data_IF_385134647412
#
_entry.id   IF_385134647412
#
_cell.length_a   1.000
_cell.length_b   1.000
_cell.length_c   1.000
_cell.angle_alpha   90.00
_cell.angle_beta   90.00
_cell.angle_gamma   90.00
#
_symmetry.space_group_name_H-M   'P 1'
#
loop_
_entity.id
_entity.type
_entity.pdbx_description
1 polymer ?
#
# COMPACT_ATOMS: atom_id res chain seq x y z
N UNK A 1 21.22 16.35 -12.06
CA UNK A 1 20.11 15.89 -12.92
C UNK A 1 19.22 14.87 -12.10
N UNK A 2 18.18 15.04 -11.37
CA UNK A 2 17.31 14.46 -10.74
C UNK A 2 16.81 12.91 -11.79
N UNK A 3 17.30 12.21 -10.97
CA UNK A 3 16.44 10.85 -11.93
C UNK A 3 15.27 10.85 -11.32
N UNK A 4 13.98 10.89 -12.02
CA UNK A 4 12.74 10.52 -11.79
C UNK A 4 12.68 9.14 -12.08
N UNK A 5 12.57 8.53 -10.90
CA UNK A 5 12.45 6.97 -10.73
C UNK A 5 11.12 6.65 -11.47
N UNK A 6 11.04 6.19 -12.72
CA UNK A 6 10.11 5.25 -13.55
C UNK A 6 8.95 4.27 -12.08
N UNK A 7 7.98 5.17 -12.17
CA UNK A 7 7.23 4.41 -10.81
C UNK A 7 6.68 2.91 -11.16
N UNK A 8 7.49 1.89 -11.00
CA UNK A 8 7.64 0.86 -11.26
C UNK A 8 6.07 0.76 -10.52
N UNK A 9 4.73 0.12 -11.37
CA UNK A 9 3.38 0.15 -10.29
C UNK A 9 3.96 -1.33 -9.35
N UNK A 10 4.22 -1.08 -8.38
CA UNK A 10 4.83 -2.56 -7.15
C UNK A 10 3.71 -2.69 -6.87
N UNK A 11 3.98 -4.03 -6.09
CA UNK A 11 2.90 -4.66 -5.73
C UNK A 11 2.14 -4.24 -3.95
N UNK A 12 3.31 -3.00 -3.73
CA UNK A 12 2.72 -1.90 -2.80
C UNK A 12 1.15 -1.15 -3.57
N UNK A 13 1.34 -0.47 -5.01
CA UNK A 13 0.69 0.47 -4.84
C UNK A 13 -0.66 -0.68 -5.14
N UNK A 14 -0.97 -1.78 -6.09
CA UNK A 14 -1.56 -3.09 -5.79
C UNK A 14 -2.20 -3.20 -4.80
N UNK A 15 -1.41 -3.40 -3.72
CA UNK A 15 -1.98 -3.21 -2.26
C UNK A 15 -3.10 -2.13 -1.62
N UNK A 16 -1.91 -1.18 -2.04
CA UNK A 16 -3.13 0.09 -1.22
C UNK A 16 -4.16 0.34 -2.11
N UNK A 17 -4.66 -0.10 -3.37
CA UNK A 17 -6.05 -0.17 -3.55
C UNK A 17 -6.67 -1.31 -3.31
N UNK A 18 -6.48 -2.37 -2.88
CA UNK A 18 -7.14 -3.54 -2.93
C UNK A 18 -7.47 -2.94 -1.17
N UNK A 19 -6.75 -2.60 -0.51
CA UNK A 19 -7.32 -2.54 0.45
C UNK A 19 -7.66 -0.89 0.90
N UNK A 20 -7.45 -0.06 0.34
CA UNK A 20 -8.65 0.92 -0.21
C UNK A 20 -10.11 0.49 -0.41
N UNK A 21 -10.11 -0.45 -1.27
CA UNK A 21 -11.50 -1.42 -1.76
C UNK A 21 -12.28 -1.94 -0.86
N UNK A 22 -11.23 -2.88 -0.08
CA UNK A 22 -11.61 -3.66 0.93
C UNK A 22 -12.19 -2.69 2.17
N UNK A 23 -12.01 -1.29 2.30
CA UNK A 23 -12.07 -0.44 3.34
C UNK A 23 -13.20 0.70 2.81
N UNK A 24 -13.92 0.43 1.43
CA UNK A 24 -14.90 1.12 1.02
C UNK A 24 -14.38 2.73 0.45
N UNK A 25 -13.03 2.71 0.50
CA UNK A 25 -12.55 4.29 0.45
C UNK A 25 -12.04 4.49 -0.56
N UNK A 26 -12.42 3.50 -1.66
CA UNK A 26 -12.18 3.79 -3.26
C UNK A 26 -12.78 4.60 -3.45
N UNK A 27 -14.09 4.72 -3.59
CA UNK A 27 -15.07 5.83 -4.55
C UNK A 27 -14.50 7.39 -3.67
N UNK A 28 -14.07 7.44 -2.63
CA UNK A 28 -13.65 8.55 -2.19
C UNK A 28 -12.16 8.71 -2.53
N UNK A 29 -10.99 8.06 -2.78
CA UNK A 29 -10.17 8.00 -3.45
C UNK A 29 -10.40 8.35 -5.21
N UNK A 30 -11.06 7.95 -5.77
CA UNK A 30 -11.47 8.20 -6.78
C UNK A 30 -11.93 9.80 -7.11
N UNK A 31 -13.03 10.21 -6.25
CA UNK A 31 -13.56 11.62 -6.15
C UNK A 31 -12.32 12.53 -5.85
N UNK A 32 -11.97 12.33 -4.09
CA UNK A 32 -11.10 13.46 -3.78
C UNK A 32 -9.74 13.18 -3.60
N UNK A 33 -9.38 11.96 -4.15
CA UNK A 33 -8.03 11.15 -4.46
C UNK A 33 -7.53 11.32 -2.95
N UNK A 34 -6.09 10.60 -2.69
CA UNK A 34 -5.51 9.95 -1.40
C UNK A 34 -5.29 11.33 -0.74
N UNK A 35 -5.10 12.60 -0.51
CA UNK A 35 -4.85 14.16 -0.04
C UNK A 35 -5.91 14.24 0.67
N UNK A 36 -7.37 13.61 0.09
CA UNK A 36 -8.55 14.10 0.64
C UNK A 36 -9.18 13.25 1.23
N UNK A 37 -8.53 11.72 1.89
CA UNK A 37 -8.95 10.88 3.07
C UNK A 37 -8.62 11.69 4.46
N UNK A 38 -8.95 11.01 5.31
CA UNK A 38 -9.12 11.48 6.90
C UNK A 38 -7.34 10.50 7.30
N UNK A 39 -6.80 11.20 8.30
CA UNK A 39 -5.57 10.09 9.06
C UNK A 39 -6.04 9.45 9.52
N UNK A 40 -7.55 8.80 9.70
CA UNK A 40 -7.87 7.62 10.54
C UNK A 40 -7.77 6.78 9.06
N UNK A 41 -8.34 7.08 7.73
CA UNK A 41 -8.35 6.13 6.87
C UNK A 41 -6.82 5.92 6.04
N UNK A 42 -6.44 6.94 5.76
CA UNK A 42 -5.06 6.68 5.33
C UNK A 42 -3.88 6.10 6.02
N UNK A 43 -4.37 6.30 6.91
CA UNK A 43 -3.46 5.71 8.70
C UNK A 43 -3.68 4.36 8.73
N UNK A 44 -5.01 4.17 8.60
CA UNK A 44 -5.85 2.21 8.21
C UNK A 44 -4.91 1.59 7.46
N UNK A 45 -4.89 2.26 5.77
CA UNK A 45 -4.55 1.59 4.63
C UNK A 45 -2.64 1.59 4.88
N UNK A 46 -1.90 2.67 5.36
CA UNK A 46 -0.67 2.49 5.46
C UNK A 46 -0.13 1.48 6.42
N UNK A 47 -0.86 1.53 7.62
CA UNK A 47 -0.91 0.45 8.77
C UNK A 47 -0.60 -1.30 8.39
N UNK A 48 -1.99 -1.46 7.14
CA UNK A 48 -2.24 -2.47 6.73
C UNK A 48 -1.16 -3.12 5.69
N UNK A 49 -0.55 -2.38 4.73
CA UNK A 49 0.19 -2.59 3.65
C UNK A 49 1.62 -2.62 4.62
N UNK A 50 2.45 -1.68 5.69
CA UNK A 50 3.40 -2.12 6.26
C UNK A 50 3.38 -3.39 7.24
N UNK A 51 2.11 -4.18 7.58
CA UNK A 51 1.79 -5.11 8.37
C UNK A 51 2.44 -6.27 7.11
N UNK A 52 1.82 -6.27 5.27
CA UNK A 52 1.62 -7.42 5.26
C UNK A 52 3.00 -7.29 4.55
N UNK A 53 3.74 -6.56 4.21
CA UNK A 53 5.29 -5.97 3.75
C UNK A 53 5.87 -6.36 4.91
N UNK A 54 6.39 -6.12 5.99
CA UNK A 54 6.73 -7.54 7.36
C UNK A 54 6.41 -8.70 7.51
N UNK A 55 4.89 -9.11 7.17
CA UNK A 55 5.26 -10.74 6.85
C UNK A 55 5.31 -11.30 5.46
N UNK A 56 5.49 -10.42 4.66
CA UNK A 56 6.43 -10.90 2.96
C UNK A 56 7.98 -11.00 3.07
N UNK A 57 8.09 -10.08 4.27
CA UNK A 57 10.23 -10.12 4.56
C UNK A 57 10.37 -11.75 5.43
N UNK A 58 9.31 -11.60 6.28
CA UNK A 58 9.49 -12.60 7.55
C UNK A 58 9.22 -14.18 6.24
N UNK A 59 8.15 -14.43 5.58
CA UNK A 59 8.16 -15.46 4.57
C UNK A 59 9.16 -15.29 4.13
N UNK A 60 9.64 -14.42 2.97
CA UNK A 60 10.97 -14.88 2.01
C UNK A 60 12.43 -14.94 2.80
N UNK A 61 12.46 -14.49 4.48
CA UNK A 61 13.79 -14.57 4.94
C UNK A 61 13.41 -16.36 5.62
N UNK A 62 12.54 -16.76 5.92
CA UNK A 62 11.73 -18.35 5.93
C UNK A 62 12.30 -19.40 4.63
N UNK A 63 11.60 -18.76 3.63
CA UNK A 63 12.15 -19.67 2.58
C UNK A 63 13.37 -19.88 1.95
N UNK A 64 14.12 -18.69 2.14
CA UNK A 64 15.84 -18.95 1.94
C UNK A 64 16.20 -19.82 2.57
N UNK A 65 15.69 -20.19 4.23
CA UNK A 65 16.89 -20.77 5.07
C UNK A 65 16.22 -22.46 4.87
N UNK A 66 15.22 -22.94 4.01
CA UNK A 66 15.23 -24.43 3.85
C UNK A 66 15.53 -24.77 2.05
#
# INVERSE_FOLDING_TARGET
>A
MSKKKKKIETLEDKLKYEIANELGLMEKIEEVGWGGLTAKESGRIGGLITVKKREMLKKNTLKNKK
#
